data_IF_327133208407
#
_entry.id   IF_327133208407
#
_cell.length_a   1.000
_cell.length_b   1.000
_cell.length_c   1.000
_cell.angle_alpha   90.00
_cell.angle_beta   90.00
_cell.angle_gamma   90.00
#
_symmetry.space_group_name_H-M   'P 1'
#
loop_
_entity.id
_entity.type
_entity.pdbx_description
1 polymer ?
#
# COMPACT_ATOMS: atom_id res chain seq x y z
N UNK A 1 6.15 2.72 4.22
CA UNK A 1 7.51 2.41 5.19
C UNK A 1 8.12 3.60 6.01
N UNK A 2 8.43 4.59 5.53
CA UNK A 2 8.75 5.63 6.76
C UNK A 2 7.57 6.45 7.59
N UNK A 3 6.65 6.41 6.74
CA UNK A 3 5.06 6.93 7.72
C UNK A 3 5.25 5.68 9.16
N UNK A 4 5.35 4.23 8.38
CA UNK A 4 4.96 3.59 9.29
C UNK A 4 5.90 3.42 10.66
N UNK A 5 7.24 3.59 10.20
CA UNK A 5 8.63 3.50 11.22
C UNK A 5 8.12 5.00 12.13
N UNK A 6 8.02 5.80 11.57
CA UNK A 6 7.97 7.37 12.20
C UNK A 6 6.87 7.09 13.24
N UNK A 7 5.32 6.94 12.88
CA UNK A 7 3.96 6.59 13.86
C UNK A 7 4.85 5.40 14.82
N UNK A 8 5.11 4.38 14.57
CA UNK A 8 5.71 3.48 15.57
C UNK A 8 6.64 3.41 16.49
N UNK A 9 7.80 4.67 16.10
CA UNK A 9 8.70 5.44 16.76
C UNK A 9 7.87 6.53 17.98
N UNK A 10 6.85 6.68 17.66
CA UNK A 10 5.81 7.58 18.57
C UNK A 10 4.40 6.53 19.19
N UNK A 11 4.23 6.01 19.22
CA UNK A 11 3.39 5.24 19.13
C UNK A 11 3.49 3.76 19.55
N UNK A 12 4.07 2.89 19.18
CA UNK A 12 4.58 1.71 19.97
C UNK A 12 3.68 1.00 19.21
N UNK A 13 3.10 0.06 20.20
CA UNK A 13 2.43 -0.91 19.71
C UNK A 13 0.75 -0.35 19.61
N UNK A 14 1.16 0.78 19.81
CA UNK A 14 -0.96 0.82 18.86
C UNK A 14 -1.07 1.26 17.45
N UNK A 15 0.25 0.99 16.75
CA UNK A 15 0.03 1.17 15.40
C UNK A 15 0.10 -0.44 15.21
N UNK A 16 -1.04 -0.51 14.09
CA UNK A 16 -1.71 -1.57 13.58
C UNK A 16 -1.16 -1.64 11.84
N UNK A 17 -0.52 -2.26 11.14
CA UNK A 17 -0.67 -1.98 9.90
C UNK A 17 -1.18 -3.32 8.84
N UNK A 18 -1.57 -2.85 7.91
CA UNK A 18 -2.18 -3.97 7.18
C UNK A 18 -1.21 -4.12 5.41
N UNK A 19 -1.37 -5.04 5.36
CA UNK A 19 -0.63 -5.39 3.96
C UNK A 19 -1.44 -6.23 2.98
N UNK A 20 -1.79 -6.06 1.94
CA UNK A 20 -3.14 -6.65 1.13
C UNK A 20 -2.17 -7.07 0.00
N UNK A 21 -2.09 -8.64 0.30
CA UNK A 21 -1.59 -9.54 -0.87
C UNK A 21 -2.46 -9.35 -2.13
N UNK A 22 -2.48 -8.36 -2.97
CA UNK A 22 -3.46 -8.89 -3.96
C UNK A 22 -3.14 -9.56 -5.04
N UNK A 23 -1.94 -10.66 -5.09
CA UNK A 23 -1.56 -11.57 -5.43
C UNK A 23 -0.74 -10.92 -7.01
N UNK A 24 -0.49 -9.69 -7.32
CA UNK A 24 -0.16 -8.63 -8.56
C UNK A 24 0.94 -8.00 -7.75
N UNK A 25 1.79 -8.82 -6.65
CA UNK A 25 3.03 -8.08 -6.33
C UNK A 25 4.32 -8.70 -7.15
N UNK A 26 4.99 -8.28 -6.83
CA UNK A 26 6.58 -8.74 -7.27
C UNK A 26 7.18 -9.95 -6.67
N UNK A 27 8.28 -10.80 -7.29
CA UNK A 27 8.75 -11.57 -6.63
C UNK A 27 9.20 -11.38 -5.34
N UNK A 28 8.83 -12.30 -3.93
CA UNK A 28 9.75 -11.88 -2.80
C UNK A 28 8.97 -10.90 -2.26
N UNK A 29 8.49 -9.98 -2.89
CA UNK A 29 7.61 -9.03 -1.78
C UNK A 29 6.99 -8.81 -0.84
N UNK A 30 5.69 -9.67 -0.70
CA UNK A 30 5.14 -10.57 0.42
C UNK A 30 6.33 -10.65 1.62
N UNK A 31 7.15 -11.90 1.59
CA UNK A 31 8.26 -12.12 2.15
C UNK A 31 9.25 -10.84 3.08
N UNK A 32 9.41 -10.04 1.92
CA UNK A 32 9.97 -8.57 1.79
C UNK A 32 9.46 -8.19 3.08
N UNK A 33 8.06 -7.75 3.01
CA UNK A 33 7.68 -6.78 3.94
C UNK A 33 7.41 -7.08 5.33
N UNK A 34 6.93 -8.71 5.74
CA UNK A 34 6.96 -9.59 6.35
C UNK A 34 7.97 -9.53 7.22
N UNK A 35 9.18 -9.72 6.94
CA UNK A 35 11.16 -9.29 7.18
C UNK A 35 10.65 -8.24 7.63
N UNK A 36 10.58 -7.54 6.98
CA UNK A 36 11.58 -5.81 7.45
C UNK A 36 10.73 -5.17 8.17
N UNK A 37 9.33 -5.36 8.06
CA UNK A 37 8.51 -4.44 9.26
C UNK A 37 8.01 -5.00 10.30
N UNK A 38 7.60 -6.46 10.25
CA UNK A 38 6.84 -7.46 11.52
C UNK A 38 8.35 -7.37 12.17
N UNK A 39 9.51 -8.49 11.86
CA UNK A 39 10.58 -8.70 12.35
C UNK A 39 11.66 -7.34 12.62
N UNK A 40 12.24 -7.04 11.63
CA UNK A 40 12.90 -6.13 12.01
C UNK A 40 12.86 -4.76 12.38
N UNK A 41 11.53 -3.97 12.32
CA UNK A 41 10.95 -2.84 13.43
C UNK A 41 10.06 -3.08 14.55
N UNK A 42 9.75 -4.67 14.66
CA UNK A 42 8.69 -4.93 15.75
C UNK A 42 7.26 -4.12 15.76
N UNK A 43 7.05 -4.14 13.91
CA UNK A 43 5.74 -3.46 14.06
C UNK A 43 4.67 -4.07 13.39
N UNK A 44 3.55 -4.44 14.21
CA UNK A 44 2.20 -5.40 14.02
C UNK A 44 1.92 -4.92 12.51
N UNK A 45 2.30 -6.40 11.95
CA UNK A 45 2.00 -6.23 10.71
C UNK A 45 0.67 -7.30 10.13
N UNK A 46 -0.85 -7.11 9.69
CA UNK A 46 -1.66 -8.28 9.15
C UNK A 46 -1.26 -8.07 8.06
N UNK A 47 -1.19 -9.83 7.47
CA UNK A 47 -0.92 -9.45 5.80
C UNK A 47 -2.51 -10.32 5.87
N UNK A 48 -3.23 -9.61 4.95
CA UNK A 48 -4.17 -10.33 3.85
C UNK A 48 -4.22 -10.86 2.75
N UNK A 49 -4.51 -12.16 2.75
CA UNK A 49 -4.01 -12.45 1.30
C UNK A 49 -5.16 -12.74 0.09
N UNK A 50 -5.67 -11.71 -0.57
CA UNK A 50 -6.97 -11.83 -1.27
C UNK A 50 -6.64 -11.54 -2.96
N UNK A 51 -5.52 -12.97 -2.88
CA UNK A 51 -4.67 -13.07 -4.62
C UNK A 51 -6.21 -13.63 -5.17
N UNK A 52 -6.90 -14.82 -5.01
CA UNK A 52 -7.88 -14.88 -4.95
C UNK A 52 -9.28 -13.69 -5.73
N UNK A 53 -9.61 -13.24 -4.92
CA UNK A 53 -10.43 -11.95 -4.98
C UNK A 53 -10.19 -11.29 -6.12
N UNK A 54 -8.66 -10.57 -6.48
CA UNK A 54 -8.14 -9.73 -7.48
C UNK A 54 -8.17 -10.31 -8.65
N UNK A 55 -7.93 -11.91 -8.68
CA UNK A 55 -7.45 -12.75 -9.81
C UNK A 55 -9.50 -12.71 -10.47
N UNK A 56 -9.73 -13.18 -9.71
CA UNK A 56 -10.98 -13.50 -9.92
C UNK A 56 -12.00 -12.32 -10.70
N UNK A 57 -11.91 -11.42 -10.12
CA UNK A 57 -12.13 -9.72 -10.48
C UNK A 57 -11.60 -9.16 -12.01
N UNK A 58 -10.32 -9.74 -12.26
CA UNK A 58 -9.89 -9.15 -13.46
C UNK A 58 -9.73 -10.55 -14.39
N UNK A 59 -10.27 -11.01 -14.39
CA UNK A 59 -11.29 -12.59 -15.28
C UNK A 59 -11.64 -11.88 -16.69
N UNK A 60 -11.14 -12.21 -17.93
CA UNK A 60 -11.22 -11.42 -18.88
C UNK A 60 -10.92 -9.66 -19.50
N UNK A 61 -10.63 -9.33 -18.51
CA UNK A 61 -10.29 -7.63 -18.17
C UNK A 61 -9.10 -7.78 -19.11
N UNK A 62 -9.08 -6.87 -20.45
CA UNK A 62 -7.82 -7.00 -21.22
C UNK A 62 -7.58 -5.14 -21.10
N UNK A 63 -8.30 -4.50 -20.55
CA UNK A 63 -8.14 -3.03 -21.33
C UNK A 63 -7.60 -2.35 -19.89
N UNK A 64 -6.22 -1.57 -20.13
CA UNK A 64 -5.58 -1.47 -18.72
C UNK A 64 -6.09 -0.24 -17.96
N UNK A 65 -6.95 0.50 -18.41
CA UNK A 65 -7.72 1.64 -17.25
C UNK A 65 -8.50 0.34 -16.80
N UNK A 66 -9.55 -0.45 -16.83
CA UNK A 66 -10.62 -1.21 -16.46
C UNK A 66 -9.53 -2.10 -15.71
N UNK A 67 -8.59 -2.78 -15.38
CA UNK A 67 -8.23 -2.97 -14.83
C UNK A 67 -7.46 -2.48 -13.67
N UNK A 68 -6.83 -1.09 -13.53
CA UNK A 68 -6.69 0.21 -12.85
C UNK A 68 -8.09 0.39 -11.97
N UNK A 69 -9.05 0.79 -12.29
CA UNK A 69 -10.44 0.53 -12.08
C UNK A 69 -10.60 -0.24 -11.05
N UNK A 70 -11.06 -1.33 -11.23
CA UNK A 70 -11.42 -3.02 -10.85
C UNK A 70 -9.91 -3.08 -9.22
N UNK A 71 -8.41 -3.22 -9.43
CA UNK A 71 -7.97 -3.14 -7.95
C UNK A 71 -8.02 -2.11 -7.37
N UNK A 72 -8.23 -1.10 -7.94
CA UNK A 72 -8.37 0.59 -6.85
C UNK A 72 -9.83 -0.03 -5.99
N UNK A 73 -10.61 -0.24 -6.59
CA UNK A 73 -11.89 -0.85 -6.12
C UNK A 73 -11.82 -1.99 -4.87
N UNK A 74 -11.06 -2.70 -5.63
CA UNK A 74 -11.06 -4.48 -4.92
C UNK A 74 -10.02 -4.47 -3.45
N UNK A 75 -9.05 -3.31 -4.17
CA UNK A 75 -8.30 -3.19 -2.67
C UNK A 75 -8.93 -2.09 -1.58
N UNK A 76 -9.60 -1.35 -2.20
CA UNK A 76 -10.68 -0.47 -0.79
C UNK A 76 -11.57 -1.35 0.02
N UNK A 77 -11.92 -2.27 -0.71
CA UNK A 77 -12.48 -3.43 0.05
C UNK A 77 -11.78 -3.95 0.46
N UNK A 78 -10.98 -4.60 0.29
CA UNK A 78 -10.24 -5.81 0.99
C UNK A 78 -9.79 -5.14 2.45
N UNK A 79 -9.15 -3.33 2.35
CA UNK A 79 -8.80 -2.53 3.29
C UNK A 79 -10.02 -2.51 4.43
N UNK A 80 -11.45 -2.76 3.88
CA UNK A 80 -12.46 -2.04 4.73
C UNK A 80 -12.58 -2.98 5.44
N UNK A 81 -12.47 -4.71 4.71
CA UNK A 81 -12.56 -5.91 5.70
C UNK A 81 -12.00 -5.81 6.71
N UNK A 82 -10.60 -5.90 6.36
CA UNK A 82 -9.42 -6.28 7.48
C UNK A 82 -9.57 -4.89 8.66
N UNK A 83 -10.01 -3.33 8.22
CA UNK A 83 -10.04 -2.80 9.60
C UNK A 83 -11.31 -3.04 9.86
N UNK A 84 -12.56 -3.52 9.60
CA UNK A 84 -13.65 -4.14 10.42
C UNK A 84 -13.13 -4.87 11.48
N UNK A 85 -12.20 -5.85 11.10
CA UNK A 85 -11.77 -7.10 11.60
C UNK A 85 -10.64 -6.50 12.98
N UNK A 86 -10.29 -5.30 12.50
CA UNK A 86 -9.55 -4.60 13.82
C UNK A 86 -9.94 -3.90 14.82
N UNK A 87 -11.20 -3.03 14.39
CA UNK A 87 -11.99 -2.29 14.88
C UNK A 87 -12.62 -3.04 16.15
N UNK A 88 -13.53 -4.12 15.79
CA UNK A 88 -13.90 -4.99 16.22
C UNK A 88 -12.80 -6.14 17.58
N UNK A 89 -11.81 -6.37 17.77
CA UNK A 89 -10.70 -6.79 18.01
C UNK A 89 -10.46 -5.77 19.18
N UNK A 90 -10.06 -4.63 18.63
CA UNK A 90 -9.72 -3.62 19.83
C UNK A 90 -10.89 -2.86 20.57
N UNK A 91 -11.98 -2.77 20.22
CA UNK A 91 -13.01 -2.91 21.11
C UNK A 91 -13.65 -3.65 21.75
N UNK A 92 -13.62 -5.05 21.30
CA UNK A 92 -13.39 -6.53 22.39
C UNK A 92 -12.68 -6.28 23.38
N UNK A 93 -11.62 -5.48 23.50
CA UNK A 93 -10.59 -5.16 24.14
C UNK A 93 -11.15 -3.52 25.33
N UNK A 94 -11.50 -3.43 24.93
CA UNK A 94 -12.08 -2.00 25.49
C UNK A 94 -11.34 -0.79 25.19
N UNK A 95 -10.90 -1.26 23.92
CA UNK A 95 -10.10 -0.01 23.16
C UNK A 95 -10.75 0.79 22.29
N UNK A 96 -10.44 1.71 21.29
CA UNK A 96 -11.27 2.05 20.18
C UNK A 96 -9.84 2.59 19.18
N UNK A 97 -10.06 2.75 17.83
CA UNK A 97 -9.53 2.69 17.07
C UNK A 97 -9.93 4.08 16.30
N UNK A 98 -9.24 5.07 16.90
CA UNK A 98 -9.80 6.41 16.23
C UNK A 98 -8.65 7.39 15.30
N UNK A 99 -7.71 6.59 14.80
CA UNK A 99 -6.84 7.31 13.66
C UNK A 99 -5.98 6.50 12.62
N UNK A 100 -6.41 6.93 11.11
CA UNK A 100 -5.92 6.45 10.15
C UNK A 100 -4.47 6.95 9.72
N UNK A 101 -3.70 6.09 9.80
CA UNK A 101 -2.01 6.87 9.44
C UNK A 101 -2.00 6.82 7.53
N UNK A 102 -2.01 8.04 7.05
CA UNK A 102 -1.79 7.81 5.32
C UNK A 102 -0.02 8.67 5.13
N UNK A 103 0.19 8.10 3.99
CA UNK A 103 1.60 7.85 3.75
C UNK A 103 1.50 9.38 2.06
N UNK A 104 0.57 10.49 2.47
CA UNK A 104 0.55 11.64 1.60
C UNK A 104 1.92 12.24 1.83
N UNK A 105 2.24 12.65 0.36
CA UNK A 105 3.37 13.45 0.27
C UNK A 105 3.32 14.78 0.15
N UNK A 106 3.87 15.75 -0.49
CA UNK A 106 3.97 17.04 -0.27
C UNK A 106 3.34 17.29 -2.03
N UNK A 107 4.20 16.46 -3.12
CA UNK A 107 3.64 16.50 -4.21
C UNK A 107 1.79 16.08 -4.92
N UNK A 108 1.63 15.00 -3.87
CA UNK A 108 0.27 14.34 -3.72
C UNK A 108 -0.45 15.35 -3.11
N UNK A 109 -0.35 16.58 -2.33
CA UNK A 109 -0.93 17.36 -2.04
C UNK A 109 -1.14 18.64 -3.18
N UNK A 110 -0.10 19.12 -3.48
CA UNK A 110 -0.49 20.35 -4.97
C UNK A 110 -0.82 19.38 -6.26
N UNK A 111 -0.66 17.92 -6.19
CA UNK A 111 -1.40 17.52 -7.87
C UNK A 111 -3.28 17.32 -7.60
N UNK A 112 -3.56 17.12 -6.11
CA UNK A 112 -5.10 17.38 -5.22
C UNK A 112 -5.51 18.49 -5.49
N UNK A 113 -4.63 19.48 -5.37
CA UNK A 113 -5.35 21.24 -4.93
C UNK A 113 -5.50 22.00 -6.32
N UNK A 114 -4.81 21.55 -7.07
CA UNK A 114 -5.07 22.46 -8.50
C UNK A 114 -6.12 22.39 -9.51
N UNK A 115 -7.04 22.42 -9.20
CA UNK A 115 -8.12 22.48 -10.79
C UNK A 115 -9.69 21.59 -10.34
N UNK A 116 -10.85 21.64 -11.41
CA UNK A 116 -11.71 21.02 -11.46
C UNK A 116 -11.67 19.44 -11.65
N UNK A 117 -10.72 19.13 -12.24
CA UNK A 117 -10.55 17.85 -11.82
C UNK A 117 -9.72 17.03 -10.84
N UNK A 118 -9.64 17.88 -9.64
CA UNK A 118 -8.35 17.46 -8.39
C UNK A 118 -10.01 16.31 -7.63
N UNK A 119 -11.05 16.87 -7.84
CA UNK A 119 -12.43 15.93 -6.88
C UNK A 119 -12.35 14.77 -7.56
N UNK A 120 -11.53 14.47 -8.70
CA UNK A 120 -11.68 13.30 -9.00
C UNK A 120 -10.29 12.08 -8.38
N UNK A 121 -9.27 12.73 -8.26
CA UNK A 121 -7.71 12.58 -8.09
C UNK A 121 -8.04 12.35 -6.57
N UNK A 122 -8.68 12.53 -5.40
CA UNK A 122 -9.39 12.64 -4.26
C UNK A 122 -9.84 11.29 -4.18
N UNK A 123 -9.90 10.31 -4.96
CA UNK A 123 -11.04 9.18 -4.87
C UNK A 123 -10.38 7.94 -5.30
N UNK A 124 -9.11 8.20 -5.54
CA UNK A 124 -7.57 7.54 -5.73
C UNK A 124 -6.34 7.64 -4.93
N UNK A 125 -6.47 8.21 -4.18
CA UNK A 125 -5.27 8.89 -3.50
C UNK A 125 -5.36 9.00 -1.75
N UNK A 126 -7.24 9.04 -1.53
CA UNK A 126 -7.36 9.16 -0.41
C UNK A 126 -8.13 7.49 -0.57
N UNK A 127 -8.26 7.44 0.77
CA UNK A 127 -9.54 6.17 1.31
C UNK A 127 -10.75 6.99 1.61
N UNK A 128 -11.17 7.11 0.14
CA UNK A 128 -12.29 7.48 -0.41
C UNK A 128 -13.35 6.44 -0.53
N UNK A 129 -13.19 5.53 0.24
CA UNK A 129 -14.29 3.95 0.61
C UNK A 129 -14.40 3.96 2.23
N UNK A 130 -14.06 4.99 2.98
CA UNK A 130 -14.49 4.57 4.15
C UNK A 130 -16.34 4.90 4.08
N UNK A 131 -16.59 3.73 5.64
CA UNK A 131 -17.79 3.94 5.38
C UNK A 131 -18.45 5.61 6.24
N UNK A 132 -19.78 6.25 5.32
CA UNK A 132 -19.70 7.28 5.95
C UNK A 132 -19.78 7.72 8.07
N UNK A 133 -20.10 6.22 8.59
CA UNK A 133 -20.38 6.55 9.72
C UNK A 133 -18.82 6.37 10.78
N UNK A 134 -17.80 6.14 9.92
CA UNK A 134 -16.70 5.69 10.34
C UNK A 134 -15.75 7.19 10.53
N UNK A 135 -15.64 7.73 11.51
CA UNK A 135 -14.86 9.20 11.31
C UNK A 135 -13.64 8.85 12.23
N UNK A 136 -12.22 8.49 11.68
CA UNK A 136 -11.30 8.58 11.65
C UNK A 136 -10.43 10.00 11.53
N UNK A 137 -9.55 10.19 12.76
CA UNK A 137 -8.75 11.23 12.64
C UNK A 137 -7.58 11.03 11.60
N UNK A 138 -7.91 11.73 10.33
CA UNK A 138 -6.68 11.49 9.38
C UNK A 138 -5.28 12.09 10.00
N UNK A 139 -3.82 10.87 10.22
CA UNK A 139 -2.66 11.35 10.63
C UNK A 139 -1.81 11.30 8.91
N UNK A 140 -0.89 12.77 8.87
CA UNK A 140 -0.66 12.36 7.31
C UNK A 140 0.89 12.82 7.95
N UNK A 141 1.65 12.46 8.42
CA UNK A 141 2.77 12.61 9.09
C UNK A 141 4.33 13.30 7.79
N UNK A 142 4.39 12.97 6.85
CA UNK A 142 4.98 13.49 5.95
C UNK A 142 4.60 14.46 4.57
N UNK A 143 3.16 14.85 4.91
CA UNK A 143 2.20 15.70 3.63
C UNK A 143 2.82 16.79 3.61
N UNK A 144 4.12 17.57 4.09
CA UNK A 144 4.49 18.83 4.12
C UNK A 144 6.20 18.26 3.77
N UNK A 145 6.25 16.90 3.38
CA UNK A 145 7.85 16.77 2.70
C UNK A 145 7.56 16.47 1.14
N UNK A 146 8.79 16.81 0.47
CA UNK A 146 9.33 16.75 -0.62
C UNK A 146 10.14 14.29 -0.51
N UNK A 147 10.02 13.89 -1.93
CA UNK A 147 10.33 12.26 -1.71
C UNK A 147 11.58 11.77 -1.06
N UNK A 148 12.78 13.15 -1.80
CA UNK A 148 14.30 13.19 -0.92
C UNK A 148 14.09 13.20 0.35
N UNK A 149 13.54 14.31 1.12
CA UNK A 149 12.85 14.45 2.50
C UNK A 149 12.81 13.04 3.33
N UNK A 150 11.87 12.82 2.72
CA UNK A 150 10.77 11.48 3.42
C UNK A 150 12.45 10.44 3.82
N UNK A 151 13.16 10.53 2.32
CA UNK A 151 14.36 9.45 2.11
C UNK A 151 15.18 10.01 3.46
N UNK A 152 15.60 11.16 3.79
CA UNK A 152 16.17 11.53 4.67
C UNK A 152 15.84 10.97 6.37
N UNK A 153 14.82 11.39 6.47
CA UNK A 153 13.64 10.79 7.68
C UNK A 153 13.93 9.25 7.84
N UNK A 154 13.62 8.75 6.57
CA UNK A 154 13.98 7.38 6.77
C UNK A 154 15.31 6.30 7.53
N UNK A 155 16.44 7.56 6.77
CA UNK A 155 18.21 6.80 7.20
C UNK A 155 18.30 7.23 8.51
N UNK A 156 17.47 8.72 9.22
CA UNK A 156 17.68 8.75 10.73
C UNK A 156 16.64 8.19 11.82
N UNK A 157 15.78 7.72 11.39
CA UNK A 157 15.14 6.27 11.73
C UNK A 157 15.52 5.09 11.75
N UNK A 158 17.15 5.03 10.97
CA UNK A 158 17.71 3.70 11.02
C UNK A 158 16.82 3.08 10.07
N UNK A 159 16.21 3.36 8.53
CA UNK A 159 15.95 2.22 8.15
C UNK A 159 17.04 1.97 7.06
N UNK A 160 17.15 0.59 6.71
CA UNK A 160 18.15 0.47 5.52
C UNK A 160 17.96 0.92 3.98
N UNK A 161 19.08 0.96 3.40
CA UNK A 161 18.98 1.94 2.26
C UNK A 161 18.22 1.08 1.35
N UNK A 162 17.92 -0.68 1.19
CA UNK A 162 17.66 -1.01 0.09
C UNK A 162 15.96 -0.26 0.64
N UNK A 163 15.52 -0.12 1.65
CA UNK A 163 14.30 0.10 1.54
C UNK A 163 13.82 1.43 1.24
N UNK A 164 14.96 2.14 2.14
CA UNK A 164 14.37 4.06 2.17
C UNK A 164 14.87 4.08 0.00
N UNK A 165 15.81 3.26 -0.53
CA UNK A 165 15.88 3.99 -1.55
C UNK A 165 15.33 2.78 -2.76
N UNK A 166 14.02 2.59 -2.30
CA UNK A 166 13.26 1.26 -2.83
C UNK A 166 12.62 1.80 -4.10
N UNK A 167 12.92 1.21 -5.49
CA UNK A 167 12.10 1.71 -6.48
C UNK A 167 10.76 1.83 -6.28
N UNK A 168 9.88 3.00 -7.20
CA UNK A 168 8.67 3.34 -6.73
C UNK A 168 7.88 1.87 -7.51
N UNK A 169 6.68 1.38 -7.01
CA UNK A 169 6.39 0.01 -7.51
C UNK A 169 4.85 0.90 -7.61
N UNK A 170 4.14 0.37 -8.91
CA UNK A 170 2.59 0.86 -8.84
C UNK A 170 1.33 -0.07 -7.66
N UNK A 171 0.86 1.31 -7.38
CA UNK A 171 -0.27 0.37 -6.83
C UNK A 171 -1.05 -1.12 -7.35
N UNK A 172 -1.39 -0.65 -8.77
CA UNK A 172 -1.79 -1.98 -9.79
C UNK A 172 -1.20 -3.12 -9.98
N UNK A 173 0.27 -3.25 -9.16
CA UNK A 173 1.32 -4.19 -9.26
C UNK A 173 1.33 -4.55 -11.02
N UNK A 174 2.25 -5.85 -10.74
CA UNK A 174 2.44 -6.40 -12.30
C UNK A 174 1.20 -6.82 -13.21
N UNK A 175 -0.09 -6.75 -12.76
CA UNK A 175 -1.25 -6.35 -13.54
C UNK A 175 -1.29 -5.22 -14.61
N UNK A 176 -0.87 -4.45 -14.49
CA UNK A 176 -1.14 -3.27 -15.46
C UNK A 176 0.25 -3.56 -16.20
N UNK A 177 0.89 -3.99 -16.11
CA UNK A 177 2.26 -4.59 -17.30
C UNK A 177 1.70 -5.94 -18.22
N UNK A 178 0.78 -6.99 -18.32
CA UNK A 178 0.53 -7.35 -18.66
C UNK A 178 -0.72 -7.15 -19.90
N UNK A 179 -0.49 -7.56 -21.29
CA UNK A 179 -0.80 -7.02 -22.12
C UNK A 179 -2.15 -7.92 -22.28
N UNK A 180 -3.25 -7.53 -22.52
CA UNK A 180 -4.20 -8.77 -22.33
C UNK A 180 -4.78 -9.03 -21.12
N UNK A 181 -4.96 -10.40 -21.27
CA UNK A 181 -5.72 -10.82 -19.40
C UNK A 181 -4.71 -11.17 -18.77
N UNK A 182 -5.07 -10.70 -17.73
CA UNK A 182 -4.05 -11.26 -16.07
C UNK A 182 -4.82 -12.19 -15.79
N UNK A 183 -3.78 -13.27 -16.11
CA UNK A 183 -3.90 -15.02 -15.55
C UNK A 183 -2.18 -15.25 -14.57
N UNK A 184 -2.49 -16.20 -13.97
CA UNK A 184 -1.39 -16.88 -13.30
C UNK A 184 -0.18 -16.69 -13.81
N UNK A 185 -0.20 -17.77 -14.54
CA UNK A 185 0.43 -18.21 -15.76
C UNK A 185 1.89 -16.82 -16.05
N UNK A 186 0.98 -15.68 -16.76
CA UNK A 186 1.39 -14.61 -17.23
C UNK A 186 2.04 -13.64 -16.21
N UNK A 187 1.57 -13.69 -14.92
CA UNK A 187 2.28 -13.31 -13.85
C UNK A 187 3.39 -13.70 -13.68
N UNK A 188 3.88 -15.16 -13.25
CA UNK A 188 4.67 -15.90 -13.40
C UNK A 188 5.96 -15.41 -14.10
N UNK A 189 5.36 -15.57 -15.32
CA UNK A 189 6.58 -15.15 -16.51
C UNK A 189 6.72 -13.97 -16.00
N UNK A 190 5.80 -12.95 -16.07
CA UNK A 190 6.63 -11.48 -15.64
C UNK A 190 7.22 -11.16 -14.18
N UNK A 191 6.77 -11.87 -13.47
CA UNK A 191 7.57 -11.92 -12.14
C UNK A 191 8.61 -12.51 -11.81
N UNK A 192 9.69 -13.42 -13.12
CA UNK A 192 10.60 -14.39 -13.11
C UNK A 192 11.09 -13.05 -14.21
N UNK A 193 10.87 -12.45 -14.72
CA UNK A 193 11.70 -11.43 -15.77
C UNK A 193 11.84 -10.08 -15.10
N UNK A 194 11.06 -9.66 -13.69
CA UNK A 194 11.07 -8.24 -13.51
C UNK A 194 11.88 -8.35 -12.29
N UNK A 195 12.53 -9.83 -11.90
CA UNK A 195 13.06 -10.17 -11.01
C UNK A 195 14.61 -10.08 -11.50
N UNK A 196 14.66 -10.85 -12.74
CA UNK A 196 15.78 -10.86 -13.83
C UNK A 196 16.30 -9.49 -14.00
N UNK A 197 15.10 -8.36 -14.91
CA UNK A 197 15.62 -7.47 -15.21
C UNK A 197 16.43 -6.29 -13.68
N UNK A 198 16.09 -6.81 -12.75
CA UNK A 198 16.12 -6.03 -11.45
C UNK A 198 17.67 -6.11 -11.07
N UNK A 199 17.97 -7.62 -11.05
CA UNK A 199 19.43 -8.09 -10.53
C UNK A 199 20.14 -7.36 -12.02
N UNK A 200 20.35 -7.60 -12.80
CA UNK A 200 21.35 -7.08 -14.07
C UNK A 200 20.83 -5.43 -14.00
N UNK A 201 20.20 -4.71 -13.65
CA UNK A 201 20.16 -3.23 -13.38
C UNK A 201 21.03 -3.01 -11.66
N UNK A 202 20.86 -3.63 -11.41
CA UNK A 202 21.65 -3.66 -9.59
C UNK A 202 23.09 -4.13 -9.56
N UNK A 203 23.84 -4.79 -10.40
CA UNK A 203 24.53 -5.60 -10.49
C UNK A 203 25.60 -4.23 -11.29
#
# INVERSE_FOLDING_TARGET
SVAAALVHKAVGDQLTCFFIDHGLLRAGEREQVENDYARGMGIRVITCDESERFLSALAGVTEPEAKRKIIGREFIRSFEAAQKQVIEEVGAAGGEVKFLVQGTLYPDVVESGGGEGAANIKSHHNVGGLPEDMTFELVEPLRTLFKDEVRAVGRELGLPDYLVNRQPFPGPGLGIRIIGEVTRERLDILRAADLIAREELTA
#
